data_IF_588696809744
#
_entry.id   IF_588696809744
#
_cell.length_a   1.000
_cell.length_b   1.000
_cell.length_c   1.000
_cell.angle_alpha   90.00
_cell.angle_beta   90.00
_cell.angle_gamma   90.00
#
_symmetry.space_group_name_H-M   'P 1'
#
loop_
_entity.id
_entity.type
_entity.pdbx_description
1 polymer ?
#
# COMPACT_ATOMS: atom_id res chain seq x y z
N UNK A 1 -0.80 -24.25 -16.17
CA UNK A 1 0.66 -23.61 -17.39
C UNK A 1 1.86 -22.68 -17.20
N UNK A 2 2.53 -23.53 -16.66
CA UNK A 2 3.79 -22.72 -16.61
C UNK A 2 4.20 -22.12 -17.71
N UNK A 3 5.04 -20.82 -18.30
CA UNK A 3 6.39 -21.21 -19.45
C UNK A 3 7.26 -20.15 -19.37
N UNK A 4 8.63 -20.90 -18.90
CA UNK A 4 9.88 -20.09 -18.72
C UNK A 4 10.58 -19.58 -20.06
N UNK A 5 10.70 -18.49 -19.85
CA UNK A 5 12.11 -18.16 -21.02
C UNK A 5 13.22 -18.07 -20.39
N UNK A 6 14.24 -18.56 -20.91
CA UNK A 6 15.64 -18.41 -20.89
C UNK A 6 16.43 -17.27 -21.56
N UNK A 7 17.52 -16.67 -20.58
CA UNK A 7 18.64 -16.12 -21.75
C UNK A 7 19.85 -16.22 -20.90
N UNK A 8 20.59 -16.81 -21.56
CA UNK A 8 21.94 -17.12 -20.99
C UNK A 8 23.09 -16.13 -21.05
N UNK A 9 23.52 -15.93 -20.64
CA UNK A 9 25.15 -15.55 -20.40
C UNK A 9 25.99 -14.51 -21.36
N UNK A 10 27.13 -13.94 -20.55
CA UNK A 10 28.19 -13.02 -20.72
C UNK A 10 28.89 -12.61 -19.14
N UNK A 11 30.16 -14.48 -19.32
CA UNK A 11 31.04 -14.17 -18.39
C UNK A 11 32.24 -13.09 -18.16
N UNK A 12 32.55 -12.82 -16.34
CA UNK A 12 33.66 -11.65 -16.78
C UNK A 12 35.04 -11.67 -16.65
N UNK A 13 35.91 -10.74 -17.55
CA UNK A 13 36.96 -10.93 -17.64
C UNK A 13 38.13 -10.39 -16.33
N UNK A 14 38.78 -11.25 -15.93
CA UNK A 14 39.45 -11.33 -14.74
C UNK A 14 41.13 -10.27 -14.79
N UNK A 15 41.16 -9.18 -14.02
CA UNK A 15 42.11 -8.45 -14.33
C UNK A 15 43.25 -8.37 -13.21
N UNK A 16 43.77 -9.17 -12.85
CA UNK A 16 44.76 -9.37 -11.68
C UNK A 16 45.69 -7.84 -11.63
N UNK A 17 45.55 -7.33 -10.29
CA UNK A 17 46.25 -6.32 -10.57
C UNK A 17 47.06 -6.91 -8.94
N UNK A 18 48.43 -6.62 -8.97
CA UNK A 18 49.44 -7.04 -8.16
C UNK A 18 49.14 -5.82 -6.54
N UNK A 19 49.61 -6.73 -5.50
CA UNK A 19 49.39 -5.65 -4.13
C UNK A 19 51.03 -5.37 -4.19
N UNK A 20 50.91 -4.36 -3.50
CA UNK A 20 52.11 -3.47 -2.56
C UNK A 20 51.35 -3.59 -1.44
N UNK A 21 52.58 -3.02 -0.40
CA UNK A 21 52.17 -3.03 0.96
C UNK A 21 52.42 -1.82 1.32
N UNK A 22 51.10 -1.23 1.87
CA UNK A 22 50.97 -0.12 2.31
C UNK A 22 50.94 0.62 3.72
N UNK A 23 51.89 0.83 4.37
CA UNK A 23 51.98 1.18 5.81
C UNK A 23 50.73 1.61 6.89
N UNK A 24 50.98 1.50 8.16
CA UNK A 24 50.07 1.46 9.10
C UNK A 24 49.61 3.09 9.02
N UNK A 25 48.25 3.09 8.74
CA UNK A 25 47.10 3.74 9.05
C UNK A 25 46.49 3.61 10.45
N UNK A 26 46.66 4.65 11.26
CA UNK A 26 45.84 4.25 12.65
C UNK A 26 44.86 5.04 12.58
N UNK A 27 43.42 4.67 12.70
CA UNK A 27 42.25 5.49 12.18
C UNK A 27 41.81 5.90 14.14
N UNK A 28 41.73 7.14 14.08
CA UNK A 28 40.90 7.84 15.40
C UNK A 28 39.46 7.56 15.85
N UNK A 29 39.99 7.14 17.38
CA UNK A 29 38.73 6.30 18.04
C UNK A 29 37.32 6.74 17.67
N UNK A 30 36.48 5.47 17.21
CA UNK A 30 35.64 6.17 16.95
C UNK A 30 34.21 6.66 17.77
N UNK A 31 34.12 7.98 17.91
CA UNK A 31 33.27 8.59 18.76
C UNK A 31 31.50 7.89 18.27
N UNK A 32 31.47 7.03 19.38
CA UNK A 32 30.09 6.47 19.74
C UNK A 32 28.90 7.75 19.41
N UNK A 33 28.42 7.77 18.25
CA UNK A 33 27.28 8.39 18.47
C UNK A 33 26.10 8.14 18.36
N UNK A 34 25.98 7.33 19.85
CA UNK A 34 24.20 6.95 20.03
C UNK A 34 23.35 8.04 19.50
N UNK A 35 23.61 7.60 18.12
CA UNK A 35 22.08 8.11 17.58
C UNK A 35 20.90 7.26 17.72
N UNK A 36 20.24 7.78 19.41
CA UNK A 36 18.81 7.75 20.02
C UNK A 36 17.93 7.79 18.25
N UNK A 37 17.95 6.27 17.59
CA UNK A 37 16.57 6.50 16.59
C UNK A 37 15.25 6.97 17.13
N UNK A 38 14.89 8.31 16.72
CA UNK A 38 13.57 9.01 17.46
C UNK A 38 12.65 7.91 16.12
N UNK A 39 12.05 7.08 16.96
CA UNK A 39 10.56 6.37 16.07
C UNK A 39 10.18 7.50 15.73
N UNK A 40 9.99 7.31 14.08
CA UNK A 40 9.72 7.79 13.10
C UNK A 40 8.01 8.19 13.17
N UNK A 41 7.71 9.22 14.18
CA UNK A 41 6.55 9.10 14.25
C UNK A 41 5.53 9.61 12.63
N UNK A 42 4.63 8.33 13.06
CA UNK A 42 3.47 8.38 11.74
C UNK A 42 2.49 9.07 11.98
N UNK A 43 2.03 9.68 10.91
CA UNK A 43 0.87 10.44 11.30
C UNK A 43 -0.44 9.87 10.40
N UNK A 44 -1.37 9.79 11.11
CA UNK A 44 -3.13 9.33 10.58
C UNK A 44 -3.98 10.11 10.60
N UNK A 45 -5.27 10.09 10.48
CA UNK A 45 -6.22 10.28 10.57
C UNK A 45 -7.43 9.21 11.00
N UNK A 46 -7.28 9.58 12.45
CA UNK A 46 -8.28 8.68 13.61
C UNK A 46 -9.49 9.31 13.46
N UNK A 47 -10.06 8.24 14.09
CA UNK A 47 -11.90 8.75 14.53
C UNK A 47 -11.93 7.14 15.40
N UNK A 48 -12.77 8.12 16.86
CA UNK A 48 -12.62 7.52 17.76
C UNK A 48 -14.12 6.71 18.42
N UNK A 49 -15.23 7.37 17.09
CA UNK A 49 -16.44 7.28 17.49
C UNK A 49 -16.93 7.56 16.04
N UNK A 50 -17.96 6.40 15.90
CA UNK A 50 -18.98 7.22 14.36
C UNK A 50 -19.52 8.75 14.69
N UNK A 51 -18.88 9.21 13.21
CA UNK A 51 -20.43 10.53 13.16
C UNK A 51 -20.11 11.33 11.44
N UNK A 52 -20.09 12.50 11.64
CA UNK A 52 -19.58 13.42 10.94
C UNK A 52 -18.26 13.38 11.04
N UNK A 53 -17.98 12.90 9.84
CA UNK A 53 -16.10 13.08 9.14
C UNK A 53 -15.71 14.39 10.03
N UNK A 54 -15.84 15.56 9.76
CA UNK A 54 -14.94 17.06 9.70
C UNK A 54 -15.25 16.79 11.29
N UNK A 55 -15.98 16.07 12.07
CA UNK A 55 -16.17 16.22 13.66
C UNK A 55 -15.56 15.42 14.25
N UNK A 56 -15.36 13.88 13.91
CA UNK A 56 -14.68 12.89 14.45
C UNK A 56 -13.21 12.66 13.86
N UNK A 57 -12.79 13.16 12.79
CA UNK A 57 -11.44 12.31 12.11
C UNK A 57 -10.45 13.71 12.74
N UNK A 58 -9.62 12.79 13.62
CA UNK A 58 -8.59 13.43 13.97
C UNK A 58 -6.69 13.77 13.42
N UNK A 59 -5.86 14.38 13.73
CA UNK A 59 -4.76 14.33 12.98
C UNK A 59 -3.53 13.64 14.17
N UNK A 60 -3.86 12.25 14.15
CA UNK A 60 -2.64 12.28 15.33
C UNK A 60 -1.66 11.30 14.88
N UNK A 61 -0.53 11.54 16.09
CA UNK A 61 0.53 10.72 15.87
C UNK A 61 1.09 9.13 16.54
N UNK A 62 1.38 8.43 15.80
CA UNK A 62 1.06 7.18 15.94
C UNK A 62 3.03 6.51 16.11
N UNK A 63 2.95 5.44 16.73
CA UNK A 63 4.21 4.79 16.78
C UNK A 63 4.17 3.89 16.11
N UNK A 64 5.23 3.66 15.12
CA UNK A 64 5.01 2.41 13.85
C UNK A 64 5.59 1.22 14.31
N UNK A 65 4.63 0.09 14.40
CA UNK A 65 4.35 -0.87 14.31
C UNK A 65 5.97 -2.15 13.88
N UNK A 66 6.30 -2.92 15.09
CA UNK A 66 7.81 -3.52 14.53
C UNK A 66 7.49 -4.61 13.25
N UNK A 67 8.29 -4.73 12.17
CA UNK A 67 7.87 -5.33 11.22
C UNK A 67 8.04 -6.63 11.35
N UNK A 68 7.29 -7.76 11.65
CA UNK A 68 7.39 -8.88 12.01
C UNK A 68 7.96 -9.94 11.08
N UNK A 69 7.89 -11.40 10.87
CA UNK A 69 8.20 -12.24 9.57
C UNK A 69 7.59 -12.11 8.65
N UNK A 70 6.42 -12.09 8.40
CA UNK A 70 5.04 -12.15 7.24
C UNK A 70 4.57 -10.70 6.86
N UNK A 71 5.16 -9.31 7.61
CA UNK A 71 4.52 -8.12 7.77
C UNK A 71 5.86 -7.21 6.76
N UNK A 72 5.08 -6.58 6.25
CA UNK A 72 5.27 -5.69 5.12
C UNK A 72 5.26 -3.96 5.48
N UNK A 73 6.66 -3.26 5.78
CA UNK A 73 6.37 -2.15 6.35
C UNK A 73 6.19 -1.16 4.74
N UNK A 74 5.14 0.04 4.69
CA UNK A 74 4.72 0.78 3.20
C UNK A 74 4.45 1.67 3.64
N UNK A 75 5.25 3.23 2.94
CA UNK A 75 5.12 4.57 3.03
C UNK A 75 3.82 4.65 1.59
N UNK A 76 2.93 5.23 2.49
CA UNK A 76 1.66 5.78 1.75
C UNK A 76 2.20 6.69 0.47
N UNK A 77 1.90 6.67 -0.45
CA UNK A 77 2.23 7.75 -1.99
C UNK A 77 1.04 8.68 -2.11
N UNK A 78 0.28 8.07 -1.88
CA UNK A 78 -1.41 9.15 -2.57
C UNK A 78 -2.81 7.75 -1.50
N UNK A 79 -3.87 8.32 -0.88
CA UNK A 79 -4.72 7.88 -0.68
C UNK A 79 -6.06 8.30 -1.13
N UNK A 80 -7.16 8.44 -1.76
CA UNK A 80 -8.15 8.87 -2.22
C UNK A 80 -9.28 9.39 -0.80
N UNK A 81 -10.21 9.89 -1.33
CA UNK A 81 -11.19 10.14 0.01
C UNK A 81 -12.39 9.59 -1.37
N UNK A 82 -12.99 8.15 -0.91
CA UNK A 82 -14.33 7.70 -1.32
C UNK A 82 -15.73 8.02 -0.69
N UNK A 83 -16.94 8.18 -1.51
CA UNK A 83 -18.08 7.95 -0.44
C UNK A 83 -18.31 6.67 0.30
N UNK A 84 -17.24 5.51 -0.09
CA UNK A 84 -17.47 4.90 0.87
C UNK A 84 -16.45 4.88 2.41
N UNK A 85 -15.40 5.16 2.29
CA UNK A 85 -15.11 6.18 3.18
C UNK A 85 -15.56 6.35 4.36
N UNK A 86 -16.56 7.78 3.72
CA UNK A 86 -17.71 8.39 4.34
C UNK A 86 -18.56 7.95 5.31
N UNK A 87 -18.97 6.84 4.40
CA UNK A 87 -20.03 6.32 5.42
C UNK A 87 -19.61 5.25 6.35
N UNK A 88 -18.06 4.59 6.13
CA UNK A 88 -17.41 3.86 7.06
C UNK A 88 -17.33 4.45 8.36
N UNK A 89 -17.18 5.88 8.03
CA UNK A 89 -16.61 6.90 9.47
C UNK A 89 -18.05 7.35 10.37
N UNK A 90 -19.26 7.35 9.05
CA UNK A 90 -20.65 7.96 9.96
C UNK A 90 -21.18 6.31 10.58
N UNK A 91 -20.27 5.06 10.49
CA UNK A 91 -20.81 4.07 10.93
C UNK A 91 -22.60 3.44 9.97
N UNK A 92 -22.24 3.62 8.81
CA UNK A 92 -23.45 3.72 7.55
C UNK A 92 -22.82 3.05 6.43
N UNK A 93 -21.98 1.58 6.92
CA UNK A 93 -21.28 0.72 5.79
C UNK A 93 -21.42 -0.49 6.47
N UNK A 94 -21.31 -1.12 5.13
CA UNK A 94 -21.75 -2.91 5.31
C UNK A 94 -20.48 -3.48 6.24
N UNK A 95 -19.39 -2.85 6.17
CA UNK A 95 -17.96 -2.75 7.12
C UNK A 95 -17.78 -1.77 7.91
N UNK A 96 -17.74 -2.24 9.49
CA UNK A 96 -17.26 -1.41 10.41
C UNK A 96 -15.91 -1.61 10.82
N UNK A 97 -14.22 -1.04 11.17
CA UNK A 97 -13.54 -1.49 11.38
C UNK A 97 -13.59 -1.41 13.15
N UNK A 98 -12.63 -2.18 13.91
CA UNK A 98 -13.03 -1.74 15.31
C UNK A 98 -12.70 -0.34 15.74
N UNK A 99 -12.81 0.48 16.61
CA UNK A 99 -12.81 1.52 17.07
C UNK A 99 -11.25 1.65 18.38
N UNK A 100 -11.08 2.53 18.20
CA UNK A 100 -10.33 3.67 17.32
C UNK A 100 -9.47 3.14 15.62
N UNK A 101 -10.40 3.52 14.53
CA UNK A 101 -9.93 3.02 13.73
C UNK A 101 -9.28 4.51 12.66
N UNK A 102 -8.29 3.98 11.76
CA UNK A 102 -7.83 4.81 10.72
C UNK A 102 -8.33 5.14 9.61
N UNK A 103 -8.73 6.49 8.95
CA UNK A 103 -9.84 6.44 7.88
C UNK A 103 -9.00 5.94 6.53
N UNK A 104 -9.82 5.65 5.46
CA UNK A 104 -9.61 5.17 3.81
C UNK A 104 -9.26 3.83 4.05
N UNK A 105 -9.85 3.44 2.65
CA UNK A 105 -10.11 2.30 2.50
C UNK A 105 -9.04 1.82 0.99
N UNK A 106 -8.87 2.93 0.70
CA UNK A 106 -7.92 2.70 -1.09
C UNK A 106 -7.12 3.61 -0.54
N UNK A 107 -5.67 3.11 -1.65
CA UNK A 107 -4.44 4.18 -1.73
C UNK A 107 -3.47 3.06 -2.46
N UNK A 108 -2.19 3.31 -2.50
CA UNK A 108 -1.37 3.26 -3.41
C UNK A 108 0.12 3.62 -2.21
N UNK A 109 0.98 2.93 -1.97
CA UNK A 109 2.56 3.00 -1.06
C UNK A 109 2.76 1.96 -1.66
N UNK A 110 4.45 2.37 -1.35
CA UNK A 110 5.47 1.96 -1.56
C UNK A 110 6.23 0.89 -0.35
N UNK A 111 6.38 -0.21 -0.69
CA UNK A 111 7.18 -0.77 0.13
C UNK A 111 8.86 -0.87 0.81
N UNK A 112 8.66 -0.33 1.89
CA UNK A 112 9.83 0.27 2.24
C UNK A 112 10.97 -0.83 3.12
N UNK A 113 9.93 -1.79 3.71
CA UNK A 113 11.04 -3.21 4.35
C UNK A 113 9.87 -4.31 4.22
N UNK A 114 10.70 -5.52 4.37
CA UNK A 114 9.78 -6.38 4.57
C UNK A 114 10.46 -7.68 5.74
N UNK A 115 9.91 -8.32 6.25
CA UNK A 115 9.87 -9.52 7.14
C UNK A 115 10.48 -10.36 6.24
N UNK A 116 11.18 -11.22 7.07
CA UNK A 116 11.91 -12.53 6.70
C UNK A 116 11.71 -13.75 5.84
N UNK A 117 10.08 -13.58 5.69
CA UNK A 117 9.42 -14.73 5.41
C UNK A 117 8.36 -14.48 4.08
N UNK A 118 8.54 -12.75 3.79
CA UNK A 118 7.81 -12.54 2.78
C UNK A 118 8.32 -12.50 1.35
N UNK A 119 7.57 -12.74 0.50
CA UNK A 119 8.32 -13.27 -0.83
C UNK A 119 7.55 -12.89 -2.11
N UNK A 120 6.51 -12.27 -2.04
CA UNK A 120 5.50 -11.64 -2.90
C UNK A 120 5.70 -10.26 -3.33
N UNK A 121 6.37 -9.71 -2.62
CA UNK A 121 6.81 -8.48 -2.71
C UNK A 121 8.43 -8.00 -1.85
N UNK A 122 8.70 -6.91 -2.52
CA UNK A 122 10.24 -6.27 -2.29
C UNK A 122 9.99 -5.08 -2.05
N UNK A 123 11.43 -4.40 -1.25
CA UNK A 123 11.43 -2.95 -1.32
C UNK A 123 11.36 -2.41 -2.48
N UNK A 124 10.84 -1.07 -2.49
CA UNK A 124 10.73 -0.41 -4.21
C UNK A 124 9.39 -0.69 -4.88
N UNK A 125 8.58 -2.11 -4.35
CA UNK A 125 7.64 -2.07 -5.31
C UNK A 125 6.34 -1.02 -4.78
N UNK A 126 5.35 -0.99 -5.42
CA UNK A 126 4.01 -0.20 -5.34
C UNK A 126 3.24 -1.09 -4.70
N UNK A 127 2.06 -1.39 -3.68
CA UNK A 127 1.20 -1.59 -3.05
C UNK A 127 -0.21 -0.89 -3.27
N UNK A 128 -1.28 -1.78 -3.23
CA UNK A 128 -2.28 -1.27 -3.21
C UNK A 128 -3.29 -2.00 -1.85
N UNK A 129 -4.17 -1.74 -0.95
CA UNK A 129 -4.81 -2.71 0.21
C UNK A 129 -5.55 -3.67 -0.63
N UNK A 130 -5.46 -5.19 -0.47
CA UNK A 130 -6.47 -6.16 -0.92
C UNK A 130 -7.48 -5.88 -0.51
N UNK A 131 -8.19 -5.48 0.84
CA UNK A 131 -9.77 -5.05 1.42
C UNK A 131 -9.60 -3.73 1.77
N UNK A 132 -11.10 -3.77 1.58
CA UNK A 132 -11.12 -2.61 2.72
C UNK A 132 -10.90 -2.89 3.75
N UNK A 133 -10.95 -1.42 5.05
CA UNK A 133 -10.55 -1.54 6.48
C UNK A 133 -9.28 -1.41 6.45
N UNK A 134 -8.31 -1.68 5.91
CA UNK A 134 -6.64 -1.38 6.25
C UNK A 134 -6.42 0.06 7.02
N UNK A 135 -7.23 0.67 6.56
CA UNK A 135 -7.07 2.21 6.58
C UNK A 135 -5.56 3.20 6.34
N UNK A 136 -6.17 3.51 5.33
CA UNK A 136 -4.69 4.35 4.09
C UNK A 136 -4.44 5.51 4.47
N UNK A 137 -5.39 6.24 5.18
CA UNK A 137 -4.79 7.74 5.47
C UNK A 137 -3.74 7.99 6.50
N UNK A 138 -2.66 7.81 6.10
CA UNK A 138 -1.35 8.01 7.32
C UNK A 138 -0.30 7.81 6.27
N UNK A 139 0.57 8.11 6.89
CA UNK A 139 1.73 8.42 6.19
C UNK A 139 2.88 6.99 6.05
N UNK A 140 2.65 6.46 6.53
CA UNK A 140 3.08 5.12 6.77
C UNK A 140 2.86 3.70 7.61
N UNK A 141 2.59 2.39 7.60
CA UNK A 141 2.27 1.33 8.29
C UNK A 141 2.89 0.33 7.74
N UNK A 142 2.77 -0.60 9.16
CA UNK A 142 2.92 -2.21 8.58
C UNK A 142 1.55 -2.84 8.74
N UNK A 143 1.78 -3.60 7.50
CA UNK A 143 0.41 -4.56 6.96
C UNK A 143 1.08 -6.19 7.02
N UNK A 144 0.04 -7.21 7.17
CA UNK A 144 0.32 -8.50 6.85
C UNK A 144 0.68 -9.02 4.98
N UNK A 145 1.10 -9.49 4.71
CA UNK A 145 1.55 -9.71 3.18
C UNK A 145 0.28 -9.96 2.70
N UNK A 146 -0.41 -10.46 3.02
CA UNK A 146 -1.47 -11.12 2.44
C UNK A 146 -2.51 -9.77 2.10
N UNK A 147 -2.60 -9.17 3.17
CA UNK A 147 -3.44 -7.71 2.90
C UNK A 147 -2.99 -7.02 1.55
N UNK A 148 -2.01 -7.35 0.76
CA UNK A 148 -1.48 -6.11 -0.14
C UNK A 148 -1.47 -7.02 -1.27
N UNK A 149 -1.62 -6.32 -2.42
CA UNK A 149 -1.76 -6.75 -3.87
C UNK A 149 -0.02 -5.57 -4.45
N UNK A 150 0.50 -6.63 -5.33
CA UNK A 150 1.93 -5.27 -5.85
C UNK A 150 1.01 -5.12 -7.32
N UNK A 151 1.21 -3.75 -7.56
CA UNK A 151 0.89 -2.97 -8.55
C UNK A 151 2.13 -2.38 -9.63
N UNK A 152 1.73 -2.53 -10.59
CA UNK A 152 2.97 -1.60 -11.42
C UNK A 152 3.29 -0.39 -10.82
N UNK A 153 4.55 0.15 -10.93
CA UNK A 153 4.72 1.51 -10.63
C UNK A 153 5.29 2.04 -12.30
N UNK A 154 5.15 2.02 -13.20
CA UNK A 154 5.24 2.70 -14.36
C UNK A 154 3.80 3.19 -14.64
N UNK A 155 2.79 3.09 -14.23
CA UNK A 155 1.15 3.72 -14.05
C UNK A 155 1.31 5.31 -13.18
N UNK A 156 1.14 6.37 -14.06
CA UNK A 156 0.32 7.58 -13.06
C UNK A 156 0.11 7.17 -11.69
N UNK A 157 1.12 7.92 -10.56
CA UNK A 157 0.51 8.13 -9.33
C UNK A 157 -0.93 8.08 -9.20
N UNK A 158 -1.54 8.88 -9.54
CA UNK A 158 -3.28 9.45 -9.24
C UNK A 158 -4.33 8.12 -9.97
N UNK A 159 -3.74 7.13 -10.98
CA UNK A 159 -4.35 6.19 -11.57
C UNK A 159 -3.74 4.82 -10.53
N UNK A 160 -2.69 4.64 -9.69
CA UNK A 160 -2.47 3.32 -8.71
C UNK A 160 -3.38 3.91 -7.60
N UNK A 161 -3.23 5.45 -7.47
CA UNK A 161 -4.07 5.95 -5.78
C UNK A 161 -5.43 5.41 -6.27
N UNK A 162 -6.26 5.14 -7.04
CA UNK A 162 -7.52 5.09 -7.39
C UNK A 162 -8.12 3.86 -8.37
N UNK A 163 -6.97 2.94 -8.08
CA UNK A 163 -7.04 1.71 -9.14
C UNK A 163 -7.66 0.13 -8.25
N UNK A 164 -7.95 0.17 -6.79
CA UNK A 164 -8.40 -0.42 -6.29
C UNK A 164 -10.03 -0.43 -6.64
N UNK A 165 -10.78 0.31 -6.17
CA UNK A 165 -11.86 0.32 -5.89
C UNK A 165 -13.06 0.80 -7.62
N UNK A 166 -12.88 2.00 -7.53
CA UNK A 166 -13.83 2.62 -8.59
C UNK A 166 -13.47 1.39 -10.27
N UNK A 167 -12.28 1.62 -10.72
CA UNK A 167 -12.09 0.87 -11.87
C UNK A 167 -12.97 -0.63 -11.72
N UNK A 168 -12.01 -1.12 -10.87
CA UNK A 168 -12.65 -2.65 -10.26
C UNK A 168 -13.96 -3.14 -10.44
N UNK A 169 -14.69 -1.65 -9.22
CA UNK A 169 -16.39 -2.20 -9.58
C UNK A 169 -17.01 -1.79 -10.89
N UNK A 170 -16.21 -1.06 -11.65
CA UNK A 170 -17.16 -0.43 -12.69
C UNK A 170 -16.73 -2.30 -13.80
N UNK A 171 -15.71 -2.88 -13.52
CA UNK A 171 -15.25 -3.82 -14.85
C UNK A 171 -16.39 -4.97 -13.67
N UNK A 172 -15.78 -4.99 -12.91
CA UNK A 172 -17.16 -6.67 -12.70
C UNK A 172 -18.39 -5.99 -12.51
N UNK A 173 -19.32 -4.90 -12.60
CA UNK A 173 -20.44 -4.91 -13.57
C UNK A 173 -20.81 -4.93 -14.97
N UNK A 174 -19.22 -4.55 -15.55
CA UNK A 174 -19.87 -5.07 -16.96
C UNK A 174 -19.34 -6.28 -17.13
N UNK A 175 -18.95 -7.40 -16.32
CA UNK A 175 -18.53 -8.61 -16.57
C UNK A 175 -19.15 -9.75 -16.61
N UNK A 176 -19.97 -9.14 -14.95
CA UNK A 176 -20.46 -10.77 -13.91
C UNK A 176 -21.86 -10.82 -14.02
N UNK A 177 -22.59 -9.50 -14.20
CA UNK A 177 -24.14 -9.66 -14.19
C UNK A 177 -24.65 -10.47 -16.34
N UNK A 178 -23.75 -9.55 -17.20
CA UNK A 178 -24.72 -9.77 -18.21
C UNK A 178 -23.51 -9.59 -18.92
N UNK A 179 -24.16 -10.14 -20.18
CA UNK A 179 -23.14 -10.84 -21.76
C UNK A 179 -23.06 -9.43 -22.58
N UNK A 180 -22.18 -8.52 -22.34
CA UNK A 180 -22.24 -7.25 -23.07
C UNK A 180 -21.57 -8.05 -24.59
N UNK A 181 -21.98 -7.70 -25.45
CA UNK A 181 -21.64 -7.64 -27.08
C UNK A 181 -20.65 -6.51 -27.71
N UNK A 182 -19.75 -6.46 -28.40
CA UNK A 182 -19.20 -5.36 -28.85
C UNK A 182 -20.24 -4.99 -29.86
N UNK A 183 -20.41 -3.28 -29.76
CA UNK A 183 -21.44 -2.67 -29.89
C UNK A 183 -22.97 -2.48 -29.31
N UNK A 184 -23.14 -3.32 -28.20
CA UNK A 184 -23.92 -3.37 -27.26
C UNK A 184 -24.30 -1.86 -26.28
N UNK A 185 -25.35 -1.25 -26.28
CA UNK A 185 -25.90 -0.26 -25.37
C UNK A 185 -25.57 -0.48 -24.21
N UNK A 186 -24.97 0.05 -23.02
CA UNK A 186 -25.22 0.10 -21.96
C UNK A 186 -26.22 1.56 -21.11
N UNK A 187 -27.11 1.21 -20.27
CA UNK A 187 -27.66 2.94 -19.80
C UNK A 187 -26.99 2.59 -18.29
N UNK A 188 -26.48 3.67 -17.68
CA UNK A 188 -25.88 3.42 -16.39
C UNK A 188 -26.98 5.04 -15.43
N UNK A 189 -28.45 4.57 -16.11
CA UNK A 189 -29.36 5.60 -15.46
C UNK A 189 -29.87 5.06 -13.93
N UNK A 190 -29.54 5.43 -12.61
CA UNK A 190 -30.03 4.96 -11.35
C UNK A 190 -31.71 5.82 -11.52
N UNK A 191 -32.42 4.87 -11.55
CA UNK A 191 -34.34 5.49 -11.37
C UNK A 191 -34.24 5.10 -9.99
N UNK A 192 -34.98 6.16 -9.39
CA UNK A 192 -35.40 6.12 -8.25
C UNK A 192 -36.87 5.42 -8.35
N UNK A 193 -36.89 4.06 -7.79
CA UNK A 193 -38.34 3.59 -7.84
C UNK A 193 -39.13 2.40 -8.54
N UNK A 194 -38.12 1.20 -8.77
CA UNK A 194 -39.00 -0.27 -9.17
C UNK A 194 -39.57 -0.35 -8.10
N UNK A 195 -40.64 -0.92 -8.02
CA UNK A 195 -41.65 -1.88 -6.83
C UNK A 195 -41.04 -2.64 -7.30
N UNK A 196 -40.91 -3.63 -5.76
CA UNK A 196 -40.55 -5.08 -5.69
C UNK A 196 -42.20 -5.87 -6.21
#
# INVERSE_FOLDING_TARGET
MWVCALWEARTPALLRRRLLPASGFRPPAAASCSASAESSRVRALVYGHHGHPAKVVELKNLELAAVGGSDVHVKMLAAPINPSDINMIQGNYGLLPQLPAVGGNEGVGQVVAVGSNVTGVKPGDWVIPATAGLGTWRTEAVFSEEALIGVPSDIPLQSAATLGVNPCTAYRMLKDFEQLQPGGNLRSEWRPGSPD
#
